data_IF_634496173865
#
_entry.id   IF_634496173865
#
_cell.length_a   1.000
_cell.length_b   1.000
_cell.length_c   1.000
_cell.angle_alpha   90.00
_cell.angle_beta   90.00
_cell.angle_gamma   90.00
#
_symmetry.space_group_name_H-M   'P 1'
#
loop_
_entity.id
_entity.type
_entity.pdbx_description
1 polymer ?
#
# COMPACT_ATOMS: atom_id res chain seq x y z
N UNK A 1 8.61 32.02 -8.52
CA UNK A 1 8.46 30.73 -7.75
C UNK A 1 8.69 30.06 -9.09
N UNK A 2 9.97 29.20 -8.26
CA UNK A 2 10.39 28.09 -8.84
C UNK A 2 9.75 26.76 -8.66
N UNK A 3 8.89 26.68 -10.32
CA UNK A 3 7.91 25.28 -10.09
C UNK A 3 9.34 24.22 -10.20
N UNK A 4 8.93 23.31 -8.92
CA UNK A 4 9.80 21.78 -8.96
C UNK A 4 9.27 21.49 -10.15
N UNK A 5 10.18 20.51 -10.41
CA UNK A 5 9.17 19.47 -11.60
C UNK A 5 8.82 18.12 -10.98
N UNK A 6 8.08 17.66 -11.41
CA UNK A 6 7.67 16.39 -10.57
C UNK A 6 8.38 15.42 -10.76
N UNK A 7 9.33 15.48 -11.45
CA UNK A 7 11.04 14.71 -10.90
C UNK A 7 11.41 14.71 -9.69
N UNK A 8 11.38 16.23 -9.51
CA UNK A 8 12.05 16.81 -8.08
C UNK A 8 11.15 16.90 -7.23
N UNK A 9 9.74 16.67 -6.76
CA UNK A 9 8.78 16.22 -5.88
C UNK A 9 9.38 14.87 -5.89
N UNK A 10 9.48 13.82 -6.65
CA UNK A 10 8.98 12.38 -6.55
C UNK A 10 10.17 12.12 -5.93
N UNK A 11 11.40 12.94 -6.22
CA UNK A 11 12.78 12.26 -5.76
C UNK A 11 12.60 12.71 -4.08
N UNK A 12 12.43 13.62 -3.97
CA UNK A 12 11.98 14.20 -2.61
C UNK A 12 11.53 13.29 -1.50
N UNK A 13 10.25 12.77 -1.86
CA UNK A 13 9.53 11.99 -1.01
C UNK A 13 9.68 10.74 -0.85
N UNK A 14 10.14 10.28 -2.20
CA UNK A 14 11.20 8.90 -2.32
C UNK A 14 12.31 8.90 -1.56
N UNK A 15 12.91 9.24 -0.74
CA UNK A 15 14.51 9.39 -0.21
C UNK A 15 15.31 9.51 -1.14
N UNK A 16 15.19 10.28 -2.24
CA UNK A 16 16.16 10.51 -3.21
C UNK A 16 16.38 9.52 -4.38
N UNK A 17 15.68 8.52 -4.74
CA UNK A 17 15.92 7.54 -5.40
C UNK A 17 16.37 7.37 -6.46
N UNK A 18 16.11 8.34 -7.30
CA UNK A 18 16.54 8.82 -8.62
C UNK A 18 17.70 8.98 -8.91
N UNK A 19 18.52 9.93 -7.72
CA UNK A 19 19.65 10.75 -7.60
C UNK A 19 20.01 9.83 -7.05
N UNK A 20 19.68 8.50 -5.87
CA UNK A 20 20.75 7.55 -6.00
C UNK A 20 21.20 6.52 -6.99
N UNK A 21 19.98 6.49 -7.61
CA UNK A 21 20.21 5.01 -8.93
C UNK A 21 21.31 5.89 -10.22
N UNK A 22 21.27 7.05 -10.21
CA UNK A 22 21.98 7.66 -11.22
C UNK A 22 23.23 8.10 -10.76
N UNK A 23 24.08 8.10 -9.48
CA UNK A 23 25.29 7.85 -8.98
C UNK A 23 25.84 6.37 -8.76
N UNK A 24 24.73 5.61 -8.84
CA UNK A 24 25.13 4.30 -8.80
C UNK A 24 25.87 3.64 -9.54
N UNK A 25 27.35 3.14 -9.30
CA UNK A 25 28.37 2.64 -10.13
C UNK A 25 27.22 0.84 -10.87
N UNK A 26 27.70 1.11 -12.31
CA UNK A 26 27.22 0.23 -13.36
C UNK A 26 25.31 0.08 -13.57
N UNK A 27 24.80 1.00 -12.33
CA UNK A 27 23.51 1.69 -13.55
C UNK A 27 23.62 2.67 -14.30
N UNK A 28 22.96 2.68 -15.50
CA UNK A 28 22.60 3.39 -16.54
C UNK A 28 21.38 3.92 -17.41
N UNK A 29 21.05 4.93 -17.89
CA UNK A 29 19.68 5.50 -18.59
C UNK A 29 18.46 5.13 -17.65
N UNK A 30 18.27 5.84 -16.58
CA UNK A 30 17.64 6.28 -15.38
C UNK A 30 16.37 6.89 -16.37
N UNK A 31 15.51 6.30 -16.49
CA UNK A 31 14.11 7.21 -17.00
C UNK A 31 13.02 6.93 -16.12
N UNK A 32 12.57 8.37 -15.86
CA UNK A 32 11.17 8.79 -14.90
C UNK A 32 10.14 9.10 -16.07
N UNK A 33 9.55 8.92 -16.29
CA UNK A 33 8.72 8.96 -17.31
C UNK A 33 7.42 10.29 -16.18
N UNK A 34 7.72 11.35 -16.67
CA UNK A 34 7.20 12.76 -15.91
C UNK A 34 5.76 13.28 -16.24
N UNK A 35 5.63 12.23 -17.71
CA UNK A 35 4.47 13.17 -18.60
C UNK A 35 2.61 12.70 -18.26
N UNK A 36 2.99 12.16 -16.99
CA UNK A 36 1.49 11.75 -16.29
C UNK A 36 0.90 13.00 -15.54
N UNK A 37 0.10 13.31 -16.37
CA UNK A 37 -0.85 14.51 -15.20
C UNK A 37 -1.71 13.91 -14.62
N UNK A 38 -1.43 14.80 -12.95
CA UNK A 38 -2.28 14.38 -12.06
C UNK A 38 -3.69 14.15 -12.20
N UNK A 39 -4.31 13.52 -11.33
CA UNK A 39 -5.40 13.43 -11.20
C UNK A 39 -6.81 14.70 -10.82
N UNK A 40 -7.83 15.32 -11.17
CA UNK A 40 -8.42 15.94 -10.39
C UNK A 40 -9.41 15.14 -9.33
N UNK A 41 -9.26 15.80 -8.05
CA UNK A 41 -10.07 14.87 -7.22
C UNK A 41 -11.07 14.93 -7.12
N UNK A 42 -11.91 15.40 -8.40
CA UNK A 42 -13.50 14.80 -9.09
C UNK A 42 -13.29 13.26 -9.36
N UNK A 43 -12.24 13.19 -10.59
CA UNK A 43 -12.03 11.92 -10.78
C UNK A 43 -11.49 10.83 -9.62
N UNK A 44 -11.03 11.29 -8.58
CA UNK A 44 -10.66 10.30 -7.53
C UNK A 44 -11.93 9.64 -7.26
N UNK A 45 -12.59 10.93 -6.18
CA UNK A 45 -13.81 10.57 -6.13
C UNK A 45 -14.91 10.07 -6.81
N UNK A 46 -14.91 9.99 -7.74
CA UNK A 46 -15.76 9.10 -8.67
C UNK A 46 -15.02 7.53 -8.64
N UNK A 47 -14.30 7.52 -8.97
CA UNK A 47 -13.44 5.83 -8.12
C UNK A 47 -13.79 5.58 -7.18
N UNK A 48 -13.82 6.17 -6.24
CA UNK A 48 -14.19 5.76 -5.24
C UNK A 48 -15.95 5.24 -5.22
N UNK A 49 -16.24 6.19 -5.66
CA UNK A 49 -17.89 5.68 -5.85
C UNK A 49 -18.57 4.66 -6.40
N UNK A 50 -17.47 4.27 -7.71
CA UNK A 50 -17.55 3.52 -8.34
C UNK A 50 -17.10 2.09 -8.12
N UNK A 51 -16.08 1.95 -6.74
CA UNK A 51 -15.52 0.76 -5.78
C UNK A 51 -16.21 0.79 -4.33
N UNK A 52 -17.35 1.92 -4.30
CA UNK A 52 -17.81 1.72 -3.23
C UNK A 52 -17.55 0.23 -2.48
N UNK A 53 -17.69 0.12 -1.03
CA UNK A 53 -17.45 1.09 0.12
C UNK A 53 -15.92 1.46 0.05
N UNK A 54 -15.04 0.90 -0.80
CA UNK A 54 -13.74 0.96 -1.00
C UNK A 54 -13.06 2.38 -0.91
N UNK A 55 -11.78 3.23 0.10
CA UNK A 55 -11.73 4.92 -0.13
C UNK A 55 -10.09 4.35 -0.01
N UNK A 56 -9.71 4.95 -0.95
CA UNK A 56 -8.21 5.32 -1.19
C UNK A 56 -7.24 6.06 0.19
N UNK A 57 -6.26 5.67 0.43
CA UNK A 57 -5.64 6.52 1.17
C UNK A 57 -4.92 7.65 0.99
N UNK A 58 -5.20 8.60 2.08
CA UNK A 58 -4.90 10.09 1.53
C UNK A 58 -3.64 10.68 1.23
N UNK A 59 -2.99 9.70 1.65
CA UNK A 59 -1.51 10.09 1.17
C UNK A 59 -0.83 9.73 -0.99
N UNK A 60 -2.18 8.59 -0.60
CA UNK A 60 -2.18 7.76 -1.74
C UNK A 60 -3.02 8.79 -2.62
N UNK A 61 -4.01 9.42 -2.60
CA UNK A 61 -4.71 10.08 -2.92
C UNK A 61 -3.62 11.87 -3.59
N UNK A 62 -3.16 12.22 -2.86
CA UNK A 62 -2.75 13.61 -2.53
C UNK A 62 -1.34 13.04 -3.51
N UNK A 63 -0.82 11.90 -3.82
CA UNK A 63 0.54 11.39 -5.24
C UNK A 63 -0.13 11.02 -6.30
N UNK A 64 -1.43 10.81 -6.65
CA UNK A 64 -2.37 10.97 -7.56
C UNK A 64 -2.69 11.94 -7.78
N UNK A 65 -2.85 13.28 -6.96
CA UNK A 65 -3.21 14.84 -7.83
C UNK A 65 -1.79 15.16 -8.74
N UNK A 66 -0.71 14.93 -7.61
CA UNK A 66 0.35 15.30 -8.14
C UNK A 66 0.94 14.35 -9.35
N UNK A 67 0.62 13.21 -9.72
CA UNK A 67 0.74 11.98 -11.13
C UNK A 67 0.19 11.00 -11.02
N UNK A 68 -0.08 10.71 -12.21
CA UNK A 68 -1.52 9.65 -12.47
C UNK A 68 -0.51 8.22 -12.61
N UNK A 69 -0.21 7.67 -11.55
CA UNK A 69 0.79 6.83 -11.56
C UNK A 69 2.38 6.85 -11.63
N UNK A 70 3.41 6.05 -11.49
CA UNK A 70 4.90 5.88 -11.32
C UNK A 70 4.98 5.02 -12.62
N UNK A 71 6.02 5.79 -13.51
CA UNK A 71 7.23 4.92 -14.14
C UNK A 71 8.73 4.87 -13.58
N UNK A 72 8.99 4.38 -13.29
CA UNK A 72 11.15 4.81 -13.32
C UNK A 72 11.48 3.50 -13.96
N UNK A 73 12.41 3.41 -14.81
CA UNK A 73 13.33 2.31 -14.97
C UNK A 73 14.69 2.92 -15.19
N UNK A 74 15.17 1.65 -15.42
CA UNK A 74 16.91 1.96 -15.14
C UNK A 74 17.21 0.35 -15.51
N UNK A 75 18.72 1.05 -16.28
CA UNK A 75 19.22 0.12 -16.78
C UNK A 75 20.94 -0.37 -16.04
N UNK A 76 21.34 -1.84 -16.57
CA UNK A 76 22.87 -2.00 -16.02
C UNK A 76 23.74 -1.90 -17.04
N UNK A 77 25.08 -1.16 -17.24
CA UNK A 77 25.96 -1.28 -18.04
C UNK A 77 27.16 -2.40 -16.99
N UNK A 78 27.28 -3.54 -18.04
CA UNK A 78 27.86 -4.74 -17.53
C UNK A 78 28.99 -4.87 -19.34
N UNK A 79 30.59 -4.99 -19.30
CA UNK A 79 31.10 -5.46 -20.17
C UNK A 79 31.00 -4.65 -21.62
N UNK A 80 30.91 -3.19 -20.82
CA UNK A 80 30.16 -2.54 -22.26
C UNK A 80 28.91 -2.72 -22.93
N UNK A 81 28.01 -3.67 -22.06
CA UNK A 81 26.65 -4.26 -22.57
C UNK A 81 25.68 -3.02 -21.72
N UNK A 82 24.57 -2.79 -22.21
CA UNK A 82 23.72 -1.94 -21.39
C UNK A 82 22.35 -3.19 -21.47
N UNK A 83 22.00 -3.54 -20.16
CA UNK A 83 21.00 -4.76 -20.14
C UNK A 83 19.81 -3.68 -19.18
N UNK A 84 18.20 -3.67 -19.48
CA UNK A 84 17.26 -3.49 -18.80
C UNK A 84 17.27 -4.37 -17.68
N UNK A 85 17.06 -3.66 -16.23
CA UNK A 85 17.32 -4.65 -15.07
C UNK A 85 16.44 -4.22 -14.11
N UNK A 86 15.80 -2.68 -13.79
CA UNK A 86 14.72 -2.57 -12.86
C UNK A 86 13.95 -1.60 -13.60
N UNK A 87 12.48 -1.99 -12.91
CA UNK A 87 11.45 -1.12 -13.57
C UNK A 87 10.63 -0.94 -11.61
N UNK A 88 10.21 0.52 -11.27
CA UNK A 88 9.22 0.59 -10.40
C UNK A 88 8.14 1.30 -11.20
N UNK A 89 6.94 0.62 -11.01
CA UNK A 89 5.50 1.27 -11.44
C UNK A 89 4.80 1.28 -10.27
N UNK A 90 3.69 2.68 -10.77
CA UNK A 90 2.47 2.61 -9.77
C UNK A 90 1.38 2.47 -11.16
N UNK A 91 0.16 1.80 -10.84
CA UNK A 91 -1.16 1.86 -11.85
C UNK A 91 -1.34 3.37 -11.78
N UNK A 92 -1.56 3.48 -12.66
CA UNK A 92 -3.00 4.74 -12.88
C UNK A 92 -4.28 4.36 -12.35
N UNK A 93 -4.32 5.32 -11.94
CA UNK A 93 -5.92 5.56 -10.79
C UNK A 93 -6.99 4.38 -12.14
N UNK A 94 -7.03 4.46 -12.99
CA UNK A 94 -8.18 3.72 -13.96
C UNK A 94 -7.29 2.16 -14.48
N UNK A 95 -6.44 2.23 -13.85
CA UNK A 95 -6.63 0.72 -13.86
C UNK A 95 -5.85 -0.04 -12.33
N UNK A 96 -5.92 0.81 -11.46
CA UNK A 96 -6.44 0.36 -10.17
C UNK A 96 -7.65 -0.76 -9.98
N UNK A 97 -7.61 -1.74 -10.16
CA UNK A 97 -8.82 -2.82 -10.04
C UNK A 97 -9.00 -3.78 -8.62
N UNK A 98 -10.16 -4.02 -8.30
CA UNK A 98 -10.49 -4.82 -7.30
C UNK A 98 -9.76 -6.36 -8.58
N UNK A 99 -8.89 -7.39 -7.55
CA UNK A 99 -8.44 -8.36 -7.78
C UNK A 99 -9.80 -9.22 -7.71
N UNK A 100 -9.52 -10.31 -8.32
CA UNK A 100 -10.51 -11.52 -8.09
C UNK A 100 -10.60 -12.27 -7.46
N UNK A 101 -10.94 -12.51 -6.56
CA UNK A 101 -11.01 -13.93 -5.20
C UNK A 101 -10.50 -15.32 -5.66
N UNK A 102 -10.79 -15.29 -6.56
CA UNK A 102 -9.88 -17.33 -7.59
C UNK A 102 -8.54 -16.32 -7.42
N UNK A 103 -8.04 -15.46 -7.75
CA UNK A 103 -6.25 -15.23 -7.61
C UNK A 103 -6.09 -15.08 -6.31
N UNK A 104 -6.87 -15.21 -5.44
CA UNK A 104 -6.16 -14.98 -3.76
C UNK A 104 -6.47 -15.84 -2.46
N UNK A 105 -5.32 -16.35 -2.65
CA UNK A 105 -5.89 -18.00 -1.33
C UNK A 105 -5.11 -17.12 -0.15
N UNK A 106 -5.90 -16.46 0.50
CA UNK A 106 -5.75 -16.47 2.02
C UNK A 106 -5.17 -17.13 2.72
N UNK A 107 -4.39 -18.05 3.09
CA UNK A 107 -4.07 -19.01 3.94
C UNK A 107 -4.72 -18.05 5.23
N UNK A 108 -5.46 -18.90 5.74
CA UNK A 108 -6.24 -18.17 7.14
C UNK A 108 -5.26 -18.34 7.80
N UNK A 109 -4.77 -16.31 7.76
CA UNK A 109 -3.82 -15.48 8.93
C UNK A 109 -4.47 -15.41 10.15
N UNK A 110 -4.27 -16.29 11.05
CA UNK A 110 -4.75 -16.03 12.68
C UNK A 110 -5.67 -14.89 12.81
N UNK A 111 -6.84 -15.22 13.58
CA UNK A 111 -7.09 -14.51 14.58
C UNK A 111 -6.07 -13.82 15.92
N UNK A 112 -6.38 -13.08 15.84
CA UNK A 112 -5.15 -12.57 17.08
C UNK A 112 -4.16 -11.61 16.76
N UNK A 113 -4.20 -10.30 15.78
CA UNK A 113 -3.29 -9.33 16.23
C UNK A 113 -4.44 -8.43 16.36
N UNK A 114 -4.36 -8.19 17.63
CA UNK A 114 -4.77 -6.91 18.31
C UNK A 114 -4.68 -5.45 18.34
N UNK A 115 -4.96 -4.79 17.64
CA UNK A 115 -4.66 -2.98 17.43
C UNK A 115 -3.95 -2.67 18.52
N UNK A 116 -2.64 -2.68 18.83
CA UNK A 116 -1.59 -2.40 19.90
C UNK A 116 -1.50 -0.73 19.58
N UNK A 117 -2.68 -0.09 19.92
CA UNK A 117 -2.25 1.28 19.75
C UNK A 117 -2.94 1.71 20.64
N UNK A 118 -3.04 1.84 22.08
CA UNK A 118 -3.40 2.25 23.28
C UNK A 118 -2.21 3.20 24.29
N UNK A 119 -1.51 3.65 23.73
CA UNK A 119 0.09 4.34 25.18
C UNK A 119 -0.88 5.11 25.55
N UNK A 120 -0.53 4.92 27.20
CA UNK A 120 -1.23 6.35 28.41
C UNK A 120 -2.51 6.62 28.35
N UNK A 121 -2.97 6.86 29.75
CA UNK A 121 -2.23 6.80 31.05
C UNK A 121 -2.95 6.13 31.97
N UNK A 122 -1.87 5.96 32.88
CA UNK A 122 -1.92 5.45 33.90
C UNK A 122 -2.40 6.66 35.36
N UNK A 123 -3.47 6.29 36.13
CA UNK A 123 -3.38 6.85 37.31
C UNK A 123 -4.29 5.91 38.20
N UNK A 124 -3.21 4.94 39.03
CA UNK A 124 -3.71 4.21 40.13
C UNK A 124 -4.27 5.05 41.52
N UNK A 125 -5.54 5.19 41.43
CA UNK A 125 -5.98 5.00 42.73
C UNK A 125 -6.85 3.87 43.40
N UNK A 126 -6.09 4.00 44.54
CA UNK A 126 -6.31 2.72 45.39
C UNK A 126 -7.68 2.73 45.77
N UNK A 127 -7.85 1.75 45.79
CA UNK A 127 -9.10 1.38 46.72
C UNK A 127 -9.61 0.13 47.14
N UNK A 128 -9.16 -0.55 48.30
CA UNK A 128 -9.54 -1.36 48.78
C UNK A 128 -10.55 -2.29 48.98
N UNK A 129 -10.72 -3.46 49.14
CA UNK A 129 -12.10 -4.08 49.98
C UNK A 129 -12.31 -5.11 48.63
N UNK A 130 -12.31 -6.65 49.07
CA UNK A 130 -12.98 -8.18 49.08
C UNK A 130 -13.10 -8.76 48.07
N UNK A 131 -12.70 -9.89 48.28
CA UNK A 131 -13.16 -11.54 47.12
C UNK A 131 -14.46 -11.70 47.16
N UNK A 132 -14.74 -12.12 45.70
CA UNK A 132 -16.18 -12.98 45.87
C UNK A 132 -15.71 -13.81 44.77
N UNK A 133 -15.15 -14.94 45.08
CA UNK A 133 -15.33 -16.14 43.73
C UNK A 133 -16.62 -16.84 43.33
N UNK A 134 -17.17 -15.88 41.94
CA UNK A 134 -18.29 -16.72 41.12
C UNK A 134 -17.96 -17.08 40.58
N UNK A 135 -17.92 -18.43 39.91
CA UNK A 135 -18.11 -19.45 39.02
C UNK A 135 -19.01 -19.06 38.12
N UNK A 136 -18.59 -18.04 36.84
CA UNK A 136 -19.72 -18.09 36.18
C UNK A 136 -19.49 -19.05 34.68
N UNK A 137 -20.18 -19.62 34.33
CA UNK A 137 -19.92 -20.58 33.10
C UNK A 137 -19.60 -19.94 32.06
N UNK A 138 -18.81 -20.40 31.18
CA UNK A 138 -18.43 -20.36 29.90
C UNK A 138 -19.85 -20.61 28.73
N UNK A 139 -20.35 -19.63 28.37
CA UNK A 139 -21.03 -19.12 27.21
C UNK A 139 -19.58 -19.34 26.11
N UNK A 140 -19.79 -20.74 25.36
CA UNK A 140 -18.95 -20.72 23.56
C UNK A 140 -19.46 -19.70 22.95
N UNK A 141 -18.53 -19.04 22.75
CA UNK A 141 -18.63 -17.49 21.72
C UNK A 141 -18.64 -18.49 20.30
N UNK A 142 -19.45 -18.01 19.38
CA UNK A 142 -19.42 -18.36 18.19
C UNK A 142 -18.72 -18.40 17.50
N UNK A 143 -17.55 -19.12 17.57
CA UNK A 143 -16.24 -19.01 16.42
C UNK A 143 -16.93 -18.46 14.68
N UNK A 144 -16.07 -17.58 14.32
CA UNK A 144 -15.44 -17.04 12.75
C UNK A 144 -16.74 -16.08 12.14
N UNK A 145 -16.87 -14.88 12.60
CA UNK A 145 -16.86 -13.38 11.76
C UNK A 145 -16.19 -13.79 10.70
N UNK A 146 -17.03 -14.11 9.62
CA UNK A 146 -16.41 -14.14 8.34
C UNK A 146 -15.46 -13.03 8.14
N UNK A 147 -14.18 -12.48 7.85
CA UNK A 147 -13.38 -11.92 7.75
C UNK A 147 -13.87 -11.40 6.05
N UNK A 148 -14.06 -9.66 5.84
CA UNK A 148 -14.18 -9.42 4.42
C UNK A 148 -12.87 -9.04 4.09
N UNK A 149 -12.57 -9.78 2.73
CA UNK A 149 -11.22 -9.28 2.95
C UNK A 149 -11.22 -8.71 0.83
N UNK A 150 -11.07 -7.55 0.45
CA UNK A 150 -10.71 -6.82 -0.60
C UNK A 150 -9.31 -6.64 -0.84
N UNK A 151 -8.83 -6.88 -2.06
CA UNK A 151 -7.56 -6.30 -2.80
C UNK A 151 -7.62 -5.68 -3.99
N UNK A 152 -6.66 -4.19 -4.38
CA UNK A 152 -6.52 -4.17 -5.64
C UNK A 152 -5.57 -3.55 -6.26
N UNK A 153 -4.71 -4.45 -7.39
CA UNK A 153 -3.98 -4.26 -8.25
C UNK A 153 -3.17 -2.64 -7.84
N UNK A 154 -2.10 -2.26 -7.49
CA UNK A 154 -1.29 -1.27 -7.68
C UNK A 154 0.05 -1.40 -8.59
N UNK A 155 0.57 -2.53 -8.84
CA UNK A 155 1.65 -2.54 -9.86
C UNK A 155 0.76 -3.75 -10.62
N UNK A 156 0.56 -3.37 -12.09
CA UNK A 156 0.44 -4.70 -13.36
C UNK A 156 1.21 -4.64 -13.61
N UNK A 157 2.41 -4.40 -13.67
CA UNK A 157 4.08 -4.70 -14.37
C UNK A 157 4.70 -5.73 -13.54
N UNK A 158 4.45 -6.17 -12.28
CA UNK A 158 5.45 -6.94 -11.35
C UNK A 158 5.04 -7.91 -11.92
N UNK A 159 5.89 -9.13 -12.44
CA UNK A 159 5.91 -10.25 -12.92
C UNK A 159 5.67 -11.25 -11.71
N UNK A 160 6.91 -10.95 -11.29
CA UNK A 160 7.03 -12.77 -9.96
C UNK A 160 6.55 -12.15 -8.38
N UNK A 161 5.32 -11.29 -8.77
CA UNK A 161 5.02 -10.99 -7.38
C UNK A 161 3.52 -10.08 -7.82
N UNK A 162 2.84 -9.77 -6.48
CA UNK A 162 1.77 -8.62 -6.62
C UNK A 162 1.92 -7.58 -5.54
N UNK A 163 1.39 -6.22 -6.08
CA UNK A 163 1.70 -5.33 -5.02
C UNK A 163 -0.01 -4.86 -5.18
N UNK A 164 -0.61 -5.04 -3.56
CA UNK A 164 -1.86 -4.52 -3.59
C UNK A 164 -2.15 -3.57 -2.06
N UNK A 165 -3.28 -2.97 -2.04
CA UNK A 165 -4.04 -2.38 -1.09
C UNK A 165 -5.26 -3.33 -0.69
N UNK A 166 -4.94 -3.57 0.30
CA UNK A 166 -5.49 -4.91 1.13
C UNK A 166 -6.47 -3.79 2.29
N UNK A 167 -7.92 -4.40 2.10
CA UNK A 167 -9.11 -4.10 2.93
C UNK A 167 -9.48 -5.14 3.40
N UNK A 168 -9.29 -5.12 5.31
CA UNK A 168 -9.10 -6.22 5.89
C UNK A 168 -10.51 -6.02 6.76
N UNK A 169 -11.75 -6.11 6.90
CA UNK A 169 -12.89 -5.98 7.60
C UNK A 169 -13.17 -4.24 8.09
N UNK A 170 -12.61 -3.24 7.05
CA UNK A 170 -12.68 -2.24 7.21
C UNK A 170 -12.35 -1.28 5.39
N UNK A 171 -13.26 -0.38 4.94
CA UNK A 171 -13.12 0.41 4.02
C UNK A 171 -12.21 0.87 4.08
N UNK A 172 -11.43 2.07 4.77
CA UNK A 172 -10.76 3.43 4.98
C UNK A 172 -9.62 3.27 5.20
N UNK A 173 -9.03 2.35 5.76
CA UNK A 173 -7.84 1.92 6.00
C UNK A 173 -7.39 0.56 5.81
N UNK A 174 -6.59 0.77 4.16
CA UNK A 174 -6.24 -0.43 3.65
C UNK A 174 -4.82 -0.24 3.86
N UNK A 175 -4.06 -1.68 4.01
CA UNK A 175 -2.92 -1.86 4.00
C UNK A 175 -1.53 -2.35 2.87
N UNK A 176 -0.76 -1.56 2.71
CA UNK A 176 0.12 -2.39 1.78
C UNK A 176 0.52 -3.77 1.57
N UNK A 177 0.14 -4.65 0.73
CA UNK A 177 0.60 -5.67 0.65
C UNK A 177 1.31 -6.23 -0.58
N UNK A 178 2.78 -7.12 -0.11
CA UNK A 178 3.46 -7.77 -1.28
C UNK A 178 3.72 -9.21 -1.41
N UNK A 179 2.88 -9.54 -2.04
CA UNK A 179 3.17 -10.71 -2.36
C UNK A 179 3.90 -11.61 -3.72
N UNK A 180 4.82 -12.32 -2.70
CA UNK A 180 5.78 -13.48 -3.75
C UNK A 180 5.47 -14.28 -4.82
N UNK A 181 5.60 -14.26 -5.50
CA UNK A 181 5.30 -15.61 -6.68
C UNK A 181 6.38 -16.05 -7.63
N UNK A 182 7.29 -15.75 -7.06
CA UNK A 182 8.35 -16.78 -7.52
C UNK A 182 8.83 -18.35 -6.76
N UNK A 183 8.24 -18.95 -7.30
CA UNK A 183 8.12 -20.06 -6.83
C UNK A 183 8.04 -21.11 -8.06
#
# INVERSE_FOLDING_TARGET
MNKQSIREIFDNISLSVISFLESHIGISDVEFNSERQGVAEVTIAKWEEENAPYKLPDDYKAFLQISDGLSLNWKIKKNDQIYPFGCMHLNRLRDIKLIKEDEFVFSSVGAEYEDSSEEDEQELEDIDEEKEEEKEEIAEVPSSTKTVIAAFDMDSRVKDGRLALLYRNNFDKPQVWFQDLSC
#
